data_IF_926620069947
#
_entry.id   IF_926620069947
#
_cell.length_a   1.000
_cell.length_b   1.000
_cell.length_c   1.000
_cell.angle_alpha   90.00
_cell.angle_beta   90.00
_cell.angle_gamma   90.00
#
_symmetry.space_group_name_H-M   'P 1'
#
loop_
_entity.id
_entity.type
_entity.pdbx_description
1 polymer ?
#
# COMPACT_ATOMS: atom_id res chain seq x y z
N UNK A 1 11.98 -6.81 -5.88
CA UNK A 1 11.94 -5.59 -5.17
C UNK A 1 10.39 -5.46 -5.16
N UNK A 2 9.82 -4.64 -4.84
CA UNK A 2 8.63 -3.85 -4.49
C UNK A 2 8.82 -2.51 -4.86
N UNK A 3 7.73 -1.39 -4.41
CA UNK A 3 7.43 -0.35 -5.27
C UNK A 3 8.01 0.62 -3.80
N UNK A 4 8.61 0.06 -2.63
CA UNK A 4 9.01 0.82 -1.32
C UNK A 4 10.68 0.30 -0.71
N UNK A 5 11.58 -0.19 -1.96
CA UNK A 5 12.79 -0.37 -1.64
C UNK A 5 13.35 -0.64 -2.70
N UNK A 6 14.99 -0.23 -2.84
CA UNK A 6 15.74 0.28 -3.63
C UNK A 6 17.11 -0.63 -3.54
N UNK A 7 17.69 -1.20 -4.63
CA UNK A 7 18.72 -1.57 -4.85
C UNK A 7 19.98 -0.92 -5.05
N UNK A 8 20.55 -0.27 -4.10
CA UNK A 8 22.02 0.24 -4.35
C UNK A 8 23.26 0.12 -4.87
N UNK A 9 24.18 0.31 -5.58
CA UNK A 9 25.60 -0.12 -6.04
C UNK A 9 25.98 -0.93 -4.51
N UNK A 10 26.74 -1.87 -5.01
CA UNK A 10 27.15 -2.61 -3.56
C UNK A 10 26.26 -3.50 -3.06
N UNK A 11 25.24 -3.48 -3.52
CA UNK A 11 24.17 -4.83 -2.63
C UNK A 11 23.43 -3.93 -1.27
N UNK A 12 23.44 -2.66 -1.54
CA UNK A 12 22.68 -2.38 -0.59
C UNK A 12 21.56 -2.31 -0.89
N UNK A 13 20.80 -2.77 -0.21
CA UNK A 13 19.37 -2.47 0.39
C UNK A 13 18.35 -1.63 1.16
N UNK A 14 17.97 -0.29 0.24
CA UNK A 14 17.58 0.39 1.37
C UNK A 14 15.88 0.78 1.04
N UNK A 15 15.01 0.43 2.33
CA UNK A 15 13.92 0.61 2.82
C UNK A 15 13.64 1.86 2.36
N UNK A 16 12.43 2.51 1.93
CA UNK A 16 11.80 3.80 1.80
C UNK A 16 11.18 4.44 2.72
N UNK A 17 11.81 4.98 3.93
CA UNK A 17 10.79 5.63 5.23
C UNK A 17 9.61 6.23 5.33
N UNK A 18 8.32 6.14 5.39
CA UNK A 18 7.07 6.33 5.78
C UNK A 18 6.37 5.84 4.27
N UNK A 19 6.66 4.94 3.57
CA UNK A 19 6.22 4.62 2.63
C UNK A 19 5.93 3.02 2.43
N UNK A 20 4.65 2.65 2.00
CA UNK A 20 4.62 1.69 2.18
C UNK A 20 3.56 1.26 -0.01
N UNK A 21 4.32 0.42 -0.43
CA UNK A 21 4.46 -0.16 -1.49
C UNK A 21 2.66 -0.98 -1.73
N UNK A 22 2.53 -1.63 -2.54
CA UNK A 22 1.39 -3.02 -2.97
C UNK A 22 2.42 -4.09 -2.26
N UNK A 23 2.28 -4.43 -1.75
CA UNK A 23 2.92 -6.04 -2.06
C UNK A 23 2.76 -6.67 -3.22
N UNK A 24 3.68 -7.81 -3.69
CA UNK A 24 3.82 -8.59 -5.16
C UNK A 24 2.46 -9.14 -5.17
N UNK A 25 1.83 -9.47 -6.38
CA UNK A 25 0.71 -9.72 -6.65
C UNK A 25 -0.74 -9.21 -6.04
N UNK A 26 -0.60 -7.75 -5.47
CA UNK A 26 -1.82 -6.76 -5.18
C UNK A 26 -1.92 -6.01 -6.27
N UNK A 27 -3.31 -5.56 -6.25
CA UNK A 27 -3.55 -4.03 -6.96
C UNK A 27 -2.48 -3.03 -7.17
N UNK A 28 -2.18 -2.79 -8.08
CA UNK A 28 -1.01 -1.74 -8.29
C UNK A 28 0.25 -1.78 -7.78
N UNK A 29 0.91 -2.89 -7.71
CA UNK A 29 2.00 -3.74 -7.05
C UNK A 29 3.42 -3.29 -8.37
N UNK A 30 2.69 -3.64 -9.83
CA UNK A 30 3.44 -3.35 -10.86
C UNK A 30 4.17 -1.96 -11.39
N UNK A 31 2.83 -1.26 -10.93
CA UNK A 31 2.44 0.37 -11.25
C UNK A 31 3.54 1.01 -10.33
N UNK A 32 3.52 0.23 -9.10
CA UNK A 32 4.24 1.01 -7.93
C UNK A 32 5.63 0.72 -8.10
N UNK A 33 6.27 -0.16 -8.49
CA UNK A 33 7.51 -0.53 -8.60
C UNK A 33 8.26 0.15 -9.90
N UNK A 34 7.38 0.05 -10.84
CA UNK A 34 7.70 0.95 -11.89
C UNK A 34 7.83 2.02 -12.03
N UNK A 35 6.92 2.86 -11.34
CA UNK A 35 7.43 4.40 -11.17
C UNK A 35 8.84 4.72 -10.03
N UNK A 36 8.61 3.59 -9.29
CA UNK A 36 10.12 4.07 -8.69
C UNK A 36 11.34 3.52 -9.48
N UNK A 37 11.23 2.64 -10.23
CA UNK A 37 12.18 2.28 -11.13
C UNK A 37 12.54 3.35 -12.27
N UNK A 38 11.12 3.91 -12.93
CA UNK A 38 11.38 5.20 -14.01
C UNK A 38 12.16 6.23 -13.12
N UNK A 39 12.08 6.56 -11.71
CA UNK A 39 12.18 7.78 -11.50
C UNK A 39 13.92 7.51 -11.19
N UNK A 40 14.30 6.34 -10.55
CA UNK A 40 15.88 6.57 -9.52
C UNK A 40 16.87 5.17 -10.25
N UNK A 41 15.86 4.43 -11.40
CA UNK A 41 17.10 3.68 -11.98
C UNK A 41 18.38 4.28 -13.20
N UNK A 42 19.05 3.66 -12.26
CA UNK A 42 20.30 4.15 -12.98
C UNK A 42 20.57 5.43 -13.00
N UNK A 43 20.27 6.11 -12.01
CA UNK A 43 21.05 8.11 -11.55
C UNK A 43 21.42 7.20 -10.36
N UNK A 44 22.22 8.72 -10.34
CA UNK A 44 22.61 8.91 -8.64
C UNK A 44 21.91 9.42 -8.04
N UNK A 45 21.64 9.12 -7.09
CA UNK A 45 20.77 9.69 -5.94
C UNK A 45 21.97 9.73 -4.46
N UNK A 46 21.15 10.48 -3.79
CA UNK A 46 21.62 11.07 -2.29
C UNK A 46 20.92 10.04 -1.06
N UNK A 47 21.01 9.50 -0.40
CA UNK A 47 20.43 8.35 0.71
C UNK A 47 20.98 8.56 2.17
N UNK A 48 19.90 8.59 2.81
CA UNK A 48 19.94 9.07 4.43
C UNK A 48 19.27 8.24 5.35
N UNK A 49 20.07 7.15 6.34
CA UNK A 49 19.64 6.19 6.58
C UNK A 49 19.79 6.56 8.20
N UNK A 50 18.36 6.14 8.60
CA UNK A 50 18.14 6.75 10.26
C UNK A 50 17.76 5.71 11.09
N UNK A 51 17.67 4.68 10.73
CA UNK A 51 17.13 3.22 11.00
C UNK A 51 17.11 2.03 10.84
N UNK A 52 17.05 0.73 11.24
CA UNK A 52 16.60 -0.24 10.18
C UNK A 52 15.44 -1.09 11.11
N UNK A 53 14.86 -1.77 9.81
CA UNK A 53 13.78 -2.68 10.41
C UNK A 53 14.02 -3.90 10.85
N UNK A 54 12.54 -4.60 11.04
CA UNK A 54 12.83 -5.96 11.91
C UNK A 54 13.74 -6.98 11.30
N UNK A 55 13.82 -6.77 9.90
CA UNK A 55 14.43 -7.70 8.56
C UNK A 55 16.26 -7.14 8.72
N UNK A 56 16.59 -6.45 9.68
CA UNK A 56 18.18 -5.29 9.73
C UNK A 56 18.26 -4.79 8.76
N UNK A 57 17.06 -4.61 7.63
CA UNK A 57 17.36 -3.68 6.39
C UNK A 57 17.45 -2.05 6.83
N UNK A 58 18.34 -1.44 6.03
CA UNK A 58 18.54 -0.01 6.54
C UNK A 58 16.64 0.81 5.87
N UNK A 59 16.54 1.61 6.94
CA UNK A 59 15.33 2.28 6.21
C UNK A 59 15.84 3.84 6.36
N UNK A 60 15.55 4.54 5.25
CA UNK A 60 15.80 5.80 5.34
C UNK A 60 14.86 6.64 3.98
N UNK A 61 15.82 8.00 3.77
CA UNK A 61 14.99 8.65 2.76
C UNK A 61 16.13 8.67 1.52
N UNK A 62 15.77 9.03 0.31
CA UNK A 62 16.12 8.89 -1.03
C UNK A 62 15.72 10.03 -1.67
N UNK A 63 16.96 11.08 -2.13
CA UNK A 63 16.97 11.91 -2.53
C UNK A 63 17.45 12.00 -4.06
N UNK A 64 17.26 12.36 -5.44
CA UNK A 64 17.12 12.24 -6.66
C UNK A 64 16.93 14.55 -6.90
N UNK A 65 17.93 14.84 -7.39
CA UNK A 65 18.25 16.23 -7.47
C UNK A 65 17.97 17.27 -6.36
N UNK A 66 18.32 16.47 -4.95
CA UNK A 66 17.04 17.38 -3.96
C UNK A 66 16.07 17.04 -3.69
N UNK A 67 15.07 16.36 -4.47
CA UNK A 67 13.75 15.89 -4.33
C UNK A 67 13.61 14.66 -3.56
N UNK A 68 12.85 14.92 -2.51
CA UNK A 68 12.32 13.68 -1.63
C UNK A 68 11.64 12.57 -2.64
N UNK A 69 11.73 11.57 -3.21
CA UNK A 69 11.97 10.36 -4.07
C UNK A 69 10.38 9.83 -2.86
N UNK A 70 10.74 9.90 -1.59
CA UNK A 70 9.87 9.58 -0.95
C UNK A 70 8.31 9.67 -0.63
N UNK A 71 8.29 11.80 -1.06
CA UNK A 71 7.09 11.93 -1.19
C UNK A 71 6.22 12.18 -2.33
N UNK A 72 7.61 11.79 -3.28
CA UNK A 72 6.93 11.56 -4.87
C UNK A 72 6.11 10.88 -4.90
N UNK A 73 6.37 8.88 -4.31
CA UNK A 73 5.64 7.75 -4.33
C UNK A 73 4.21 7.98 -3.63
N UNK A 74 4.61 9.21 -2.73
CA UNK A 74 3.08 9.30 -1.45
C UNK A 74 1.81 10.12 -2.70
N UNK A 75 2.75 11.41 -2.76
CA UNK A 75 2.52 12.67 -3.75
C UNK A 75 1.36 12.07 -4.92
N UNK A 76 2.03 11.00 -5.80
CA UNK A 76 1.29 10.34 -6.82
C UNK A 76 1.01 9.57 -7.07
N UNK A 77 0.85 9.04 -5.57
CA UNK A 77 -0.97 8.01 -5.00
C UNK A 77 0.36 6.33 -6.19
N UNK A 78 1.38 5.99 -5.75
CA UNK A 78 1.81 4.43 -5.92
C UNK A 78 2.24 4.10 -5.18
N UNK A 79 2.01 4.91 -3.46
CA UNK A 79 2.22 4.09 -2.39
C UNK A 79 1.48 4.73 -1.11
N UNK A 80 1.23 4.47 -0.12
CA UNK A 80 0.55 4.61 0.67
C UNK A 80 1.38 5.15 2.22
N UNK A 81 1.09 5.96 3.01
CA UNK A 81 1.85 6.32 4.54
C UNK A 81 1.70 5.40 5.16
N UNK A 82 2.83 5.10 5.67
CA UNK A 82 3.24 4.05 6.84
C UNK A 82 4.09 5.09 7.52
N UNK A 83 3.40 4.83 8.78
CA UNK A 83 3.82 5.65 10.19
C UNK A 83 5.77 4.72 10.41
N UNK A 84 5.77 3.83 9.82
CA UNK A 84 7.24 3.38 10.30
C UNK A 84 8.49 3.80 9.43
N UNK A 85 9.36 4.48 9.78
CA UNK A 85 10.35 5.21 9.40
C UNK A 85 10.17 6.25 8.74
N UNK A 86 8.71 6.96 9.02
CA UNK A 86 8.48 8.48 8.76
C UNK A 86 9.37 9.55 8.76
N UNK A 87 9.95 9.46 10.01
CA UNK A 87 10.94 10.39 10.90
C UNK A 87 10.34 11.89 10.79
N UNK A 88 11.36 12.74 10.84
CA UNK A 88 11.39 14.56 10.42
C UNK A 88 10.64 14.47 9.04
N UNK A 89 10.21 13.66 8.14
CA UNK A 89 9.43 13.77 6.93
C UNK A 89 8.07 13.44 7.82
N UNK A 90 7.41 12.98 8.78
CA UNK A 90 6.55 12.19 8.94
C UNK A 90 4.99 13.36 8.65
N UNK A 91 5.47 14.52 8.66
CA UNK A 91 4.23 15.79 8.54
C UNK A 91 3.83 16.18 6.93
N UNK A 92 5.11 16.39 6.85
CA UNK A 92 4.89 16.50 4.80
C UNK A 92 4.66 15.10 4.35
N UNK A 93 5.23 13.72 4.35
CA UNK A 93 4.69 12.55 3.92
C UNK A 93 3.24 12.27 4.22
N UNK A 94 2.61 12.57 5.43
CA UNK A 94 1.22 12.03 5.94
C UNK A 94 -0.08 13.09 4.90
N UNK A 95 0.84 14.38 4.67
CA UNK A 95 0.00 15.70 4.30
C UNK A 95 -0.19 15.13 2.34
N UNK A 96 1.19 14.95 2.12
CA UNK A 96 0.59 14.61 0.44
C UNK A 96 0.08 12.96 0.15
N UNK A 97 -0.17 11.79 1.26
CA UNK A 97 -0.50 11.17 1.13
C UNK A 97 -1.77 10.95 1.46
N UNK A 98 -2.49 12.06 2.33
CA UNK A 98 -3.80 12.42 2.52
C UNK A 98 -4.40 13.40 1.18
N UNK A 99 -3.51 14.22 0.60
CA UNK A 99 -3.82 14.75 -0.72
C UNK A 99 -4.13 13.76 -1.85
N UNK A 100 -3.21 13.30 -2.17
CA UNK A 100 -3.60 11.87 -3.29
C UNK A 100 -5.06 10.70 -2.84
N UNK A 101 -4.90 10.62 -1.05
CA UNK A 101 -6.20 9.88 -0.82
C UNK A 101 -7.61 10.55 -1.34
N UNK A 102 -7.78 11.84 -1.06
CA UNK A 102 -8.72 12.44 -1.41
C UNK A 102 -8.95 13.20 -2.51
N UNK A 103 -7.51 13.44 -3.38
CA UNK A 103 -7.88 13.31 -5.39
C UNK A 103 -8.25 11.86 -5.84
N UNK A 104 -7.80 10.73 -5.00
CA UNK A 104 -8.22 9.52 -5.76
C UNK A 104 -7.33 9.18 -6.67
N UNK A 105 -5.71 9.63 -5.80
CA UNK A 105 -4.84 9.32 -7.02
C UNK A 105 -4.04 7.97 -7.56
N UNK A 106 -3.73 7.26 -8.72
CA UNK A 106 -2.93 6.02 -8.40
C UNK A 106 -3.83 5.04 -7.59
N UNK A 107 -3.52 4.22 -6.39
CA UNK A 107 -4.06 2.89 -6.41
C UNK A 107 -5.16 3.75 -5.05
N UNK A 108 -5.32 4.86 -4.71
CA UNK A 108 -6.56 5.25 -4.19
C UNK A 108 -7.65 5.12 -4.69
N UNK A 109 -8.01 5.64 -6.04
CA UNK A 109 -8.84 5.48 -7.50
C UNK A 109 -8.83 4.55 -8.16
N UNK A 110 -7.67 3.11 -8.39
CA UNK A 110 -7.72 2.11 -8.97
C UNK A 110 -8.13 0.93 -8.20
N UNK A 111 -7.64 0.72 -7.28
CA UNK A 111 -7.37 -0.04 -5.87
C UNK A 111 -8.24 -0.43 -4.52
N UNK A 112 -9.04 0.74 -4.59
CA UNK A 112 -10.34 1.45 -3.22
C UNK A 112 -11.42 1.47 -4.00
N UNK A 113 -12.44 0.48 -3.48
CA UNK A 113 -13.73 0.23 -3.68
C UNK A 113 -15.04 0.36 -2.77
N UNK A 114 -16.06 0.68 -2.60
CA UNK A 114 -16.91 0.12 -1.83
C UNK A 114 -18.33 -0.72 -2.81
N UNK A 115 -18.08 -0.83 -4.26
CA UNK A 115 -19.03 -1.34 -5.30
C UNK A 115 -18.03 -2.17 -5.73
N UNK A 116 -18.42 -3.82 -6.22
CA UNK A 116 -17.54 -4.56 -7.10
C UNK A 116 -17.37 -4.30 -8.63
N UNK A 117 -17.32 -4.45 -9.34
CA UNK A 117 -16.09 -3.89 -10.80
C UNK A 117 -17.70 -5.55 -11.24
N UNK A 118 -17.35 -6.37 -10.46
CA UNK A 118 -18.33 -7.56 -10.94
C UNK A 118 -19.70 -8.02 -10.15
N UNK A 119 -20.51 -6.96 -10.73
CA UNK A 119 -21.93 -7.36 -9.65
C UNK A 119 -21.96 -8.51 -8.68
N UNK A 120 -21.91 -9.48 -9.34
CA UNK A 120 -21.97 -10.94 -9.08
C UNK A 120 -21.18 -11.46 -7.93
N UNK A 121 -19.93 -10.73 -7.47
CA UNK A 121 -19.27 -10.64 -6.18
C UNK A 121 -19.15 -9.59 -5.64
N UNK A 122 -20.34 -9.59 -4.69
CA UNK A 122 -21.24 -8.63 -3.60
C UNK A 122 -19.86 -8.94 -2.48
N UNK A 123 -19.32 -10.17 -2.51
CA UNK A 123 -18.53 -10.63 -0.88
C UNK A 123 -17.43 -9.32 -0.45
N UNK A 124 -17.72 -8.56 0.36
CA UNK A 124 -16.15 -7.91 0.73
C UNK A 124 -15.14 -8.30 2.01
N UNK A 125 -14.09 -8.97 1.42
CA UNK A 125 -13.43 -9.13 2.35
C UNK A 125 -12.24 -8.04 2.91
N UNK A 126 -12.41 -8.07 3.87
CA UNK A 126 -11.33 -6.68 4.70
C UNK A 126 -10.41 -7.44 5.52
N UNK A 127 -9.43 -6.47 5.52
CA UNK A 127 -7.55 -7.15 6.54
C UNK A 127 -7.85 -6.22 7.78
N UNK A 128 -8.37 -6.49 9.30
CA UNK A 128 -7.83 -5.26 10.23
C UNK A 128 -6.12 -5.06 10.06
N UNK A 129 -6.33 -4.54 10.16
CA UNK A 129 -4.71 -3.41 9.84
C UNK A 129 -4.33 -3.99 11.11
N UNK A 130 -4.16 -3.71 12.37
CA UNK A 130 -4.07 -3.93 13.71
C UNK A 130 -3.86 -5.60 14.07
N UNK A 131 -4.72 -6.18 14.11
CA UNK A 131 -4.35 -7.86 14.33
C UNK A 131 -4.38 -8.72 13.04
N UNK A 132 -4.50 -8.16 11.62
CA UNK A 132 -4.07 -9.07 10.38
C UNK A 132 -5.20 -10.22 10.20
N UNK A 133 -6.08 -9.80 10.83
CA UNK A 133 -7.57 -10.69 10.94
C UNK A 133 -8.61 -10.80 9.82
N UNK A 134 -8.38 -11.57 8.81
CA UNK A 134 -9.37 -11.61 7.87
C UNK A 134 -10.87 -12.19 7.94
N UNK A 135 -11.47 -10.65 7.41
CA UNK A 135 -13.21 -11.08 7.79
C UNK A 135 -13.63 -10.43 6.43
N UNK A 136 -14.85 -11.74 6.11
CA UNK A 136 -15.56 -11.27 4.96
C UNK A 136 -17.38 -10.73 5.39
N UNK A 137 -17.52 -9.92 4.63
CA UNK A 137 -19.04 -9.26 5.03
C UNK A 137 -19.78 -9.66 3.84
N UNK A 138 -21.07 -10.07 4.27
CA UNK A 138 -22.47 -10.21 3.09
C UNK A 138 -22.92 -8.75 3.05
N UNK A 139 -23.65 -8.84 2.47
CA UNK A 139 -24.62 -7.85 1.60
C UNK A 139 -25.81 -6.98 2.95
N UNK A 140 -25.77 -8.05 3.44
CA UNK A 140 -26.68 -7.99 4.84
C UNK A 140 -26.34 -7.83 5.91
N UNK A 141 -24.55 -7.83 6.33
CA UNK A 141 -24.31 -7.80 7.42
C UNK A 141 -24.56 -5.93 7.92
N UNK A 142 -24.01 -5.93 9.55
CA UNK A 142 -24.18 -4.54 9.57
C UNK A 142 -22.98 -3.75 8.75
N UNK A 143 -21.96 -3.97 8.77
CA UNK A 143 -20.89 -2.84 8.73
C UNK A 143 -20.64 -3.14 6.81
N UNK A 144 -21.44 -3.89 6.39
CA UNK A 144 -20.84 -3.40 4.78
C UNK A 144 -20.77 -2.71 4.33
N UNK A 145 -21.86 -1.69 4.32
CA UNK A 145 -22.00 -0.48 3.64
C UNK A 145 -20.94 0.82 4.34
N UNK A 146 -20.19 0.27 5.73
CA UNK A 146 -18.79 1.48 6.09
C UNK A 146 -17.68 0.40 5.29
N UNK A 147 -17.80 -0.45 5.01
CA UNK A 147 -16.53 -1.35 4.54
C UNK A 147 -16.06 -1.19 3.08
N UNK A 148 -14.69 -0.98 3.22
CA UNK A 148 -14.25 -0.40 1.92
C UNK A 148 -13.24 -1.28 1.46
N UNK A 149 -13.15 -2.00 0.39
CA UNK A 149 -11.98 -3.00 -0.12
C UNK A 149 -10.98 -2.32 -1.08
N UNK A 150 -9.74 -2.61 -0.46
CA UNK A 150 -8.68 -2.10 -0.76
C UNK A 150 -7.55 -3.11 -1.14
N UNK A 151 -7.69 -3.10 -2.47
CA UNK A 151 -7.44 -4.42 -3.34
C UNK A 151 -5.60 -4.28 -3.13
N UNK A 152 -4.78 -3.03 -3.23
CA UNK A 152 -3.65 -3.38 -3.30
C UNK A 152 -2.81 -3.64 -1.44
N UNK A 153 -3.99 -3.92 -0.51
CA UNK A 153 -3.76 -4.56 0.23
C UNK A 153 -3.88 -5.71 0.70
N UNK A 154 -4.57 -6.78 -0.42
CA UNK A 154 -4.45 -8.46 -0.52
C UNK A 154 -5.92 -8.20 -0.33
N UNK A 155 -6.97 -6.83 -0.01
CA UNK A 155 -8.39 -7.49 0.33
C UNK A 155 -8.91 -8.04 -1.08
N UNK A 156 -10.50 -7.79 -0.85
CA UNK A 156 -10.77 -8.29 -2.47
C UNK A 156 -12.49 -7.89 -2.21
N UNK A 157 -12.59 -9.05 -3.77
CA UNK A 157 -14.42 -8.69 -3.67
C UNK A 157 -14.28 -10.64 -4.02
N UNK A 158 -15.38 -10.81 -3.29
CA UNK A 158 -15.73 -12.99 -3.47
C UNK A 158 -17.06 -13.26 -4.30
N UNK A 159 -17.56 -13.43 -4.84
CA UNK A 159 -18.33 -14.34 -5.67
C UNK A 159 -19.05 -15.09 -4.88
N UNK A 160 -18.50 -15.93 -3.92
CA UNK A 160 -19.50 -17.04 -2.94
C UNK A 160 -18.27 -16.81 -1.74
N UNK A 161 -19.17 -17.55 -0.26
CA UNK A 161 -18.44 -17.28 0.42
C UNK A 161 -17.69 -18.40 0.50
N UNK A 162 -17.35 -19.59 -0.47
CA UNK A 162 -16.33 -20.48 -0.52
C UNK A 162 -14.77 -19.56 -0.93
N UNK A 163 -15.31 -18.99 -2.26
CA UNK A 163 -14.49 -18.20 -2.47
C UNK A 163 -13.83 -17.61 -1.55
N UNK A 164 -14.17 -17.14 -0.53
CA UNK A 164 -13.82 -15.87 0.98
C UNK A 164 -13.13 -16.86 1.93
N UNK A 165 -13.45 -18.00 2.17
CA UNK A 165 -12.74 -18.87 2.68
C UNK A 165 -11.84 -19.29 1.95
N UNK A 166 -11.77 -19.70 0.87
CA UNK A 166 -10.44 -20.30 0.54
C UNK A 166 -9.42 -19.23 0.21
N UNK A 167 -9.76 -18.03 0.13
CA UNK A 167 -8.81 -16.86 0.44
C UNK A 167 -8.83 -16.65 2.05
N UNK A 168 -8.92 -17.56 2.63
CA UNK A 168 -8.32 -17.62 4.30
C UNK A 168 -9.19 -16.23 4.78
N UNK A 169 -10.83 -15.89 4.34
CA UNK A 169 -10.87 -14.93 5.36
C UNK A 169 -11.94 -15.98 5.93
N UNK A 170 -12.68 -15.18 6.84
CA UNK A 170 -14.03 -16.14 7.96
C UNK A 170 -14.81 -15.28 8.08
N UNK A 171 -16.11 -15.01 8.31
CA UNK A 171 -17.27 -15.07 7.99
C UNK A 171 -17.27 -13.83 9.41
N UNK A 172 -17.17 -12.53 9.02
CA UNK A 172 -17.62 -11.30 9.79
C UNK A 172 -18.22 -11.60 11.56
N UNK A 173 -17.99 -11.80 12.23
CA UNK A 173 -18.81 -11.50 13.41
C UNK A 173 -20.17 -10.54 13.59
N UNK A 174 -20.34 -9.44 12.92
CA UNK A 174 -21.01 -8.47 13.10
C UNK A 174 -22.07 -8.82 11.27
N UNK A 175 -22.13 -10.03 10.93
CA UNK A 175 -23.10 -10.81 10.05
C UNK A 175 -23.60 -12.00 11.08
#
# INVERSE_FOLDING_TARGET
MDGDSVMVTGNFQLRLGGVEAPEKDNCYAEESKGFLEDLVLNKEVEIETFTEDAYNRPVGYLYLDGELVNQKLLESGYARYGSRGAGRHKEVLLKVAHEAEAESRGLYGECTSMTPKNKNCAIKGNINRDTKVRDYHLPECRHYNLTIVQEDRGEGWFCSEEEAIKAGYKKSPTC
#
